data_IF_318078974627
#
_entry.id   IF_318078974627
#
_cell.length_a   1.000
_cell.length_b   1.000
_cell.length_c   1.000
_cell.angle_alpha   90.00
_cell.angle_beta   90.00
_cell.angle_gamma   90.00
#
_symmetry.space_group_name_H-M   'P 1'
#
loop_
_entity.id
_entity.type
_entity.pdbx_description
1 polymer ?
#
# COMPACT_ATOMS: atom_id res chain seq x y z
N UNK A 1 -25.63 -45.75 38.44
CA UNK A 1 -26.39 -44.73 36.95
C UNK A 1 -25.20 -43.87 36.22
N UNK A 2 -25.05 -44.39 35.16
CA UNK A 2 -23.77 -43.96 34.42
C UNK A 2 -23.85 -42.03 33.77
N UNK A 3 -23.01 -41.65 34.57
CA UNK A 3 -22.62 -40.34 33.82
C UNK A 3 -22.19 -40.40 32.81
N UNK A 4 -22.53 -40.78 31.49
CA UNK A 4 -21.89 -40.63 30.04
C UNK A 4 -22.31 -38.89 29.71
N UNK A 5 -21.56 -38.32 30.31
CA UNK A 5 -21.21 -36.74 29.15
C UNK A 5 -19.77 -36.84 29.01
N UNK A 6 -19.56 -37.20 27.90
CA UNK A 6 -18.59 -37.02 26.42
C UNK A 6 -19.06 -35.78 25.88
N UNK A 7 -18.84 -34.47 25.89
CA UNK A 7 -18.66 -33.54 24.98
C UNK A 7 -17.36 -32.48 25.33
N UNK A 8 -16.17 -32.58 25.02
CA UNK A 8 -15.26 -32.16 24.23
C UNK A 8 -15.64 -31.17 23.06
N UNK A 9 -16.19 -30.15 22.99
CA UNK A 9 -15.93 -29.42 22.22
C UNK A 9 -14.89 -28.84 22.14
N UNK A 10 -13.81 -29.20 21.95
CA UNK A 10 -12.49 -28.64 21.44
C UNK A 10 -13.34 -27.78 20.25
N UNK A 11 -13.76 -26.41 20.50
CA UNK A 11 -13.73 -25.92 19.48
C UNK A 11 -11.81 -25.27 19.03
N UNK A 12 -12.02 -25.52 17.68
CA UNK A 12 -10.56 -25.47 17.35
C UNK A 12 -10.80 -23.48 17.44
N UNK A 13 -9.58 -22.75 17.52
CA UNK A 13 -9.09 -21.51 17.58
C UNK A 13 -9.61 -21.33 16.24
N UNK A 14 -10.80 -20.77 15.55
CA UNK A 14 -10.67 -19.80 14.14
C UNK A 14 -9.34 -18.85 14.75
N UNK A 15 -8.76 -18.88 14.19
CA UNK A 15 -7.14 -17.84 13.55
C UNK A 15 -8.49 -16.82 12.83
N UNK A 16 -8.66 -15.74 13.77
CA UNK A 16 -9.31 -14.60 13.02
C UNK A 16 -8.14 -14.05 12.20
N UNK A 17 -7.95 -14.10 10.74
CA UNK A 17 -6.96 -13.49 10.18
C UNK A 17 -7.18 -11.84 10.22
N UNK A 18 -6.94 -11.33 11.13
CA UNK A 18 -7.00 -9.69 11.34
C UNK A 18 -6.74 -8.72 10.22
N UNK A 19 -7.46 -8.19 9.40
CA UNK A 19 -7.12 -7.29 8.29
C UNK A 19 -6.27 -6.71 8.31
N UNK A 20 -5.32 -6.10 7.33
CA UNK A 20 -4.26 -4.99 7.49
C UNK A 20 -5.12 -3.53 7.16
N UNK A 21 -4.41 -2.92 8.38
CA UNK A 21 -4.70 -1.73 8.33
C UNK A 21 -4.82 -0.75 6.81
N UNK A 22 -5.46 0.47 6.21
CA UNK A 22 -5.40 0.74 5.36
C UNK A 22 -5.33 2.19 5.59
N UNK A 23 -4.92 3.35 5.44
CA UNK A 23 -5.05 4.63 5.58
C UNK A 23 -6.01 5.64 5.94
N UNK A 24 -7.23 5.06 6.30
CA UNK A 24 -7.82 5.25 7.08
C UNK A 24 -8.56 4.80 8.21
N UNK A 25 -7.81 3.60 8.79
CA UNK A 25 -8.35 3.14 9.79
C UNK A 25 -7.17 3.64 11.34
N UNK A 26 -8.04 4.03 12.26
CA UNK A 26 -7.11 4.02 13.51
C UNK A 26 -5.64 3.64 13.60
N UNK A 27 -5.67 1.93 13.46
CA UNK A 27 -4.32 1.22 13.12
C UNK A 27 -3.11 1.53 12.49
N UNK A 28 -3.63 2.66 11.23
CA UNK A 28 -2.54 3.31 10.40
C UNK A 28 -1.68 3.73 11.07
N UNK A 29 -0.01 3.39 10.38
CA UNK A 29 1.40 4.31 11.27
C UNK A 29 0.86 5.73 10.91
N UNK A 30 1.48 6.86 12.55
CA UNK A 30 1.22 7.91 12.13
C UNK A 30 2.44 8.60 11.25
N UNK A 31 2.43 9.65 10.76
CA UNK A 31 3.73 10.70 10.38
C UNK A 31 4.64 10.23 10.78
N UNK A 32 4.68 10.30 12.59
CA UNK A 32 6.10 10.12 12.77
C UNK A 32 6.61 8.71 12.95
N UNK A 33 5.60 7.47 12.88
CA UNK A 33 6.16 6.51 12.56
C UNK A 33 6.87 6.28 11.07
N UNK A 34 5.98 6.66 9.94
CA UNK A 34 6.40 6.73 8.61
C UNK A 34 8.12 7.30 8.22
N UNK A 35 7.99 8.35 9.30
CA UNK A 35 9.27 9.33 9.26
C UNK A 35 10.05 8.20 9.86
N UNK A 36 10.15 7.84 11.48
CA UNK A 36 11.65 6.95 11.79
C UNK A 36 11.44 5.23 10.68
N UNK A 37 10.57 5.06 10.34
CA UNK A 37 10.73 4.16 9.02
C UNK A 37 11.42 4.30 7.76
N UNK A 38 11.23 5.84 7.72
CA UNK A 38 12.35 6.63 6.39
C UNK A 38 13.61 6.51 6.75
N UNK A 39 13.81 6.54 7.77
CA UNK A 39 15.20 6.66 8.65
C UNK A 39 15.74 5.60 8.84
N UNK A 40 15.12 4.37 8.96
CA UNK A 40 15.41 3.11 8.90
C UNK A 40 16.11 2.82 7.71
N UNK A 41 15.63 3.13 6.78
CA UNK A 41 15.64 2.79 5.02
C UNK A 41 16.77 3.65 4.41
N UNK A 42 17.54 4.28 5.45
CA UNK A 42 18.01 5.40 4.68
C UNK A 42 17.81 6.60 3.69
N UNK A 43 16.25 6.89 4.11
CA UNK A 43 15.50 7.86 3.35
C UNK A 43 14.71 7.11 1.92
N UNK A 44 14.67 5.99 1.78
CA UNK A 44 14.28 5.29 0.74
C UNK A 44 12.73 4.63 0.50
N UNK A 45 12.17 5.20 1.54
CA UNK A 45 10.51 4.99 1.85
C UNK A 45 9.90 6.60 0.78
N UNK A 46 9.21 6.07 0.02
CA UNK A 46 8.25 6.93 -1.20
C UNK A 46 6.85 6.89 -0.77
N UNK A 47 6.38 8.16 -0.28
CA UNK A 47 5.04 8.61 -0.64
C UNK A 47 4.61 8.19 -1.94
N UNK A 48 3.53 7.57 -2.21
CA UNK A 48 3.16 6.96 -3.38
C UNK A 48 2.38 8.13 -4.12
N UNK A 49 2.39 8.55 -4.90
CA UNK A 49 1.57 9.53 -5.85
C UNK A 49 1.26 8.98 -7.19
N UNK A 50 0.05 8.97 -7.62
CA UNK A 50 -0.19 8.79 -8.83
C UNK A 50 0.12 9.37 -10.02
N UNK A 51 1.08 8.61 -11.17
CA UNK A 51 1.55 8.80 -12.20
C UNK A 51 0.72 10.30 -13.15
N UNK A 52 -0.54 9.72 -13.25
CA UNK A 52 -1.66 10.65 -13.73
C UNK A 52 -2.44 11.78 -13.21
N UNK A 53 -1.69 12.20 -12.10
CA UNK A 53 -2.47 13.50 -10.97
C UNK A 53 -2.24 14.72 -12.00
N UNK A 54 -1.19 15.01 -12.70
CA UNK A 54 -1.68 16.28 -13.14
C UNK A 54 -2.16 16.42 -14.31
N UNK A 55 -3.07 15.00 -14.63
CA UNK A 55 -3.94 15.07 -16.09
C UNK A 55 -5.66 14.99 -15.58
N UNK A 56 -5.50 15.32 -13.77
CA UNK A 56 -7.20 15.16 -13.13
C UNK A 56 -7.03 16.90 -12.63
N UNK A 57 -8.30 17.31 -12.55
CA UNK A 57 -8.53 18.77 -11.61
C UNK A 57 -8.10 18.03 -10.10
N UNK A 58 -7.84 19.35 -9.56
CA UNK A 58 -7.07 19.38 -7.78
C UNK A 58 -5.96 19.84 -7.94
N UNK A 59 -5.50 19.58 -6.28
CA UNK A 59 -3.86 19.65 -6.32
C UNK A 59 -3.31 18.91 -7.30
N UNK A 60 -2.09 19.93 -8.02
CA UNK A 60 -1.26 19.18 -8.68
C UNK A 60 -1.63 18.84 -10.38
N UNK A 61 -2.85 19.28 -10.54
CA UNK A 61 -3.15 19.52 -12.31
C UNK A 61 -1.78 20.50 -13.18
N UNK A 62 -1.34 19.52 -13.71
CA UNK A 62 -0.34 20.40 -14.63
C UNK A 62 -0.85 19.82 -15.94
N UNK A 63 -1.63 20.75 -17.04
CA UNK A 63 -1.57 20.00 -18.14
C UNK A 63 -0.28 20.12 -19.19
N UNK A 64 0.99 20.65 -18.94
CA UNK A 64 1.86 20.27 -19.73
C UNK A 64 2.21 19.00 -18.95
N UNK A 65 2.98 18.64 -17.89
CA UNK A 65 3.44 17.33 -17.47
C UNK A 65 2.21 16.43 -18.06
N UNK A 66 1.06 16.41 -17.89
CA UNK A 66 -0.34 15.57 -18.43
C UNK A 66 0.11 15.42 -19.59
N UNK A 67 0.55 16.15 -20.64
CA UNK A 67 0.42 16.21 -21.93
C UNK A 67 2.05 15.03 -22.84
N UNK A 68 3.05 15.27 -21.48
CA UNK A 68 4.39 14.56 -21.33
C UNK A 68 4.13 13.08 -20.97
N UNK A 69 3.17 13.24 -20.04
CA UNK A 69 3.11 11.60 -19.71
C UNK A 69 2.33 10.74 -20.56
N UNK A 70 1.50 11.01 -21.30
CA UNK A 70 0.50 10.69 -22.12
C UNK A 70 1.28 10.15 -23.28
N UNK A 71 1.63 11.69 -23.81
CA UNK A 71 2.62 10.97 -25.24
C UNK A 71 3.58 9.59 -25.12
N UNK A 72 4.45 9.20 -24.33
CA UNK A 72 5.36 8.39 -23.44
C UNK A 72 4.57 7.07 -22.88
N UNK A 73 3.29 7.12 -22.38
CA UNK A 73 2.96 6.09 -21.32
C UNK A 73 2.78 4.99 -21.96
N UNK A 74 2.52 4.83 -23.13
CA UNK A 74 2.63 3.51 -24.21
C UNK A 74 3.86 2.83 -24.24
N UNK A 75 5.16 3.49 -24.07
CA UNK A 75 6.27 2.90 -24.18
C UNK A 75 6.23 1.86 -23.09
N UNK A 76 7.11 0.95 -23.52
CA UNK A 76 7.08 -0.22 -22.33
C UNK A 76 8.31 -0.19 -21.35
N UNK A 77 9.73 0.99 -22.10
CA UNK A 77 10.84 1.55 -21.27
C UNK A 77 10.24 2.25 -20.44
N UNK A 78 8.94 3.46 -20.53
CA UNK A 78 8.24 3.91 -19.74
C UNK A 78 7.86 3.73 -19.03
N UNK A 79 6.56 2.68 -18.70
CA UNK A 79 6.04 2.30 -18.16
C UNK A 79 6.96 1.42 -17.09
N UNK A 80 8.38 0.90 -17.82
CA UNK A 80 9.14 -0.49 -16.64
C UNK A 80 9.99 1.18 -16.24
N UNK A 81 10.53 2.01 -16.18
CA UNK A 81 10.95 3.35 -15.42
C UNK A 81 9.59 3.60 -14.37
N UNK A 82 8.33 3.97 -14.80
CA UNK A 82 7.73 4.26 -13.87
C UNK A 82 6.86 3.30 -12.66
N UNK A 83 7.11 1.83 -13.27
CA UNK A 83 6.71 0.97 -12.36
C UNK A 83 7.91 0.39 -11.69
N UNK A 84 9.41 1.20 -12.15
CA UNK A 84 10.23 0.40 -10.65
C UNK A 84 10.21 1.43 -9.84
N UNK A 85 9.24 2.91 -9.70
CA UNK A 85 9.43 3.29 -8.26
C UNK A 85 7.89 2.07 -7.47
N UNK A 86 7.27 1.45 -8.11
CA UNK A 86 6.11 0.98 -7.61
C UNK A 86 7.19 -0.75 -7.16
N UNK A 87 8.05 -0.94 -7.94
CA UNK A 87 9.10 -2.44 -7.75
C UNK A 87 10.24 -1.87 -6.76
N UNK A 88 10.05 -0.81 -5.67
CA UNK A 88 10.69 -0.69 -4.64
C UNK A 88 10.31 -1.48 -3.51
N UNK A 89 9.25 -2.68 -3.86
CA UNK A 89 8.03 -3.35 -3.50
C UNK A 89 8.67 -4.86 -3.54
N UNK A 90 10.15 -4.95 -3.87
CA UNK A 90 10.24 -6.82 -4.51
C UNK A 90 12.21 -6.77 -4.19
N UNK A 91 12.66 -6.40 -3.41
CA UNK A 91 14.47 -6.65 -3.09
C UNK A 91 13.72 -7.56 -1.85
#
# INVERSE_FOLDING_TARGET
MHFRSLLLLLGAPAVLAKCKCTPTDDCWPSVSKWTSLSNTVDGHLIANEPLAKPCYDGLGKDPKECQKISKVYKESSFQGSVSNWICIYRS
#
